data_IF_082937475011
#
_entry.id   IF_082937475011
#
_cell.length_a   1.000
_cell.length_b   1.000
_cell.length_c   1.000
_cell.angle_alpha   90.00
_cell.angle_beta   90.00
_cell.angle_gamma   90.00
#
_symmetry.space_group_name_H-M   'P 1'
#
loop_
_entity.id
_entity.type
_entity.pdbx_description
1 polymer ?
#
# COMPACT_ATOMS: atom_id res chain seq x y z
N UNK A 1 15.87 -7.14 -11.05
CA UNK A 1 14.44 -6.91 -10.46
C UNK A 1 14.14 -5.57 -11.74
N UNK A 2 13.01 -5.75 -11.83
CA UNK A 2 12.84 -5.01 -13.05
C UNK A 2 12.14 -3.60 -12.82
N UNK A 3 12.89 -2.86 -13.44
CA UNK A 3 12.22 -1.18 -13.61
C UNK A 3 11.68 -0.85 -14.60
N UNK A 4 10.10 -0.70 -14.65
CA UNK A 4 9.54 -0.59 -16.04
C UNK A 4 10.21 0.58 -17.28
N UNK A 5 11.10 1.13 -16.71
CA UNK A 5 11.75 2.15 -17.83
C UNK A 5 13.01 2.33 -16.83
N UNK A 6 13.94 2.71 -18.05
CA UNK A 6 15.42 3.14 -17.12
C UNK A 6 15.39 4.47 -16.85
N UNK A 7 15.82 4.24 -15.27
CA UNK A 7 15.73 5.53 -14.03
C UNK A 7 14.24 5.60 -14.28
N UNK A 8 13.32 4.89 -14.24
CA UNK A 8 11.87 4.80 -13.62
C UNK A 8 11.78 4.02 -12.49
N UNK A 9 10.06 4.60 -11.57
CA UNK A 9 9.91 4.06 -10.37
C UNK A 9 10.14 2.67 -10.57
N UNK A 10 10.80 2.07 -9.56
CA UNK A 10 10.94 0.62 -8.66
C UNK A 10 9.88 -0.33 -8.79
N UNK A 11 9.25 -1.40 -9.39
CA UNK A 11 8.34 -2.28 -9.32
C UNK A 11 8.79 -3.00 -8.23
N UNK A 12 8.21 -3.47 -7.19
CA UNK A 12 8.00 -4.83 -5.95
C UNK A 12 7.10 -6.16 -6.93
N UNK A 13 6.36 -6.38 -7.04
CA UNK A 13 5.63 -7.05 -8.06
C UNK A 13 4.28 -7.13 -8.02
N UNK A 14 3.12 -7.91 -8.11
CA UNK A 14 2.16 -7.49 -8.64
C UNK A 14 1.36 -8.47 -7.53
N UNK A 15 0.35 -7.85 -6.72
CA UNK A 15 -0.27 -8.34 -5.93
C UNK A 15 -2.02 -8.70 -6.11
N UNK A 16 -2.46 -9.69 -6.10
CA UNK A 16 -4.05 -9.98 -6.43
C UNK A 16 -4.64 -9.99 -5.19
N UNK A 17 -5.88 -9.01 -5.03
CA UNK A 17 -6.65 -9.33 -4.64
C UNK A 17 -7.66 -10.68 -4.12
N UNK A 18 -7.67 -11.52 -3.22
CA UNK A 18 -8.19 -13.14 -2.97
C UNK A 18 -8.94 -13.14 -1.86
N UNK A 19 -10.53 -13.22 -2.09
CA UNK A 19 -11.21 -13.84 -0.70
C UNK A 19 -10.43 -12.04 0.26
N UNK A 20 -11.00 -11.15 0.37
CA UNK A 20 -10.27 -10.14 0.97
C UNK A 20 -9.37 -9.81 1.76
N UNK A 21 -8.07 -10.34 0.84
CA UNK A 21 -6.62 -10.52 1.46
C UNK A 21 -5.99 -10.26 0.15
N UNK A 22 -4.46 -9.68 0.44
CA UNK A 22 -3.58 -9.08 -0.44
C UNK A 22 -2.18 -10.00 0.50
N UNK A 23 -1.71 -9.84 -0.58
CA UNK A 23 0.27 -10.64 -0.22
C UNK A 23 1.29 -9.71 -1.10
N UNK A 24 1.41 -9.09 0.21
CA UNK A 24 2.43 -7.69 -0.14
C UNK A 24 3.70 -8.31 -0.44
N UNK A 25 4.52 -7.72 -1.87
CA UNK A 25 5.76 -8.56 -1.99
C UNK A 25 6.81 -8.33 -1.03
N UNK A 26 7.83 -9.33 -0.92
CA UNK A 26 8.43 -9.79 0.14
C UNK A 26 9.53 -8.50 0.20
N UNK A 27 10.32 -8.44 -0.84
CA UNK A 27 10.74 -7.32 -0.92
C UNK A 27 10.36 -5.87 -0.74
N UNK A 28 8.94 -5.86 -0.80
CA UNK A 28 8.55 -4.19 -0.44
C UNK A 28 8.46 -4.46 1.36
N UNK A 29 8.29 -5.65 1.67
CA UNK A 29 7.81 -6.06 3.42
C UNK A 29 9.05 -5.97 4.12
N UNK A 30 10.61 -6.23 3.52
CA UNK A 30 11.75 -6.27 3.73
C UNK A 30 12.16 -4.81 3.52
N UNK A 31 12.46 -3.84 2.73
CA UNK A 31 12.82 -2.84 2.59
C UNK A 31 12.21 -1.72 3.28
N UNK A 32 10.66 -2.02 3.66
CA UNK A 32 9.94 -1.03 4.66
C UNK A 32 10.35 -1.29 6.48
N UNK A 33 10.50 -2.84 6.26
CA UNK A 33 10.57 -3.37 7.74
C UNK A 33 9.28 -3.54 8.06
N UNK A 34 7.75 -3.91 7.80
CA UNK A 34 6.88 -3.87 7.90
C UNK A 34 6.34 -5.09 8.97
N UNK A 35 7.14 -5.92 9.18
CA UNK A 35 7.24 -6.60 9.96
C UNK A 35 7.64 -6.57 11.54
N UNK A 36 8.42 -4.84 11.99
CA UNK A 36 8.39 -4.90 13.06
C UNK A 36 7.74 -4.40 14.03
N UNK A 37 6.50 -3.65 13.41
CA UNK A 37 5.34 -2.95 13.96
C UNK A 37 3.93 -3.89 13.71
N UNK A 38 4.00 -5.32 13.29
CA UNK A 38 2.90 -6.41 12.57
C UNK A 38 1.68 -4.99 12.47
N UNK A 39 1.49 -3.92 12.01
CA UNK A 39 0.60 -2.76 11.85
C UNK A 39 1.30 -2.17 10.92
N UNK A 40 0.78 -1.49 9.85
CA UNK A 40 0.80 -0.56 8.66
C UNK A 40 -0.57 0.37 8.53
N UNK A 41 -0.13 1.54 8.22
CA UNK A 41 -1.07 2.62 7.76
C UNK A 41 -1.26 2.26 6.23
N UNK A 42 -2.68 2.48 6.26
CA UNK A 42 -3.02 3.02 4.81
C UNK A 42 -3.46 4.11 4.33
N UNK A 43 -3.25 4.86 2.92
CA UNK A 43 -3.95 5.34 2.54
C UNK A 43 -4.76 5.23 1.55
N UNK A 44 -5.96 6.55 0.85
CA UNK A 44 -6.26 6.17 -1.10
C UNK A 44 -4.95 6.42 -1.95
N UNK A 45 -5.11 5.86 -2.45
CA UNK A 45 -4.29 6.36 -3.77
C UNK A 45 -4.58 7.12 -4.51
N UNK A 46 -3.96 7.65 -5.56
CA UNK A 46 -4.69 8.71 -6.39
C UNK A 46 -5.50 8.25 -7.45
N UNK A 47 -6.55 9.25 -7.35
CA UNK A 47 -7.71 9.06 -8.74
C UNK A 47 -7.17 8.44 -9.70
N UNK A 48 -5.98 9.04 -10.54
CA UNK A 48 -5.45 8.23 -11.26
C UNK A 48 -4.84 6.63 -11.62
N UNK A 49 -4.27 6.37 -10.18
CA UNK A 49 -3.54 4.84 -9.44
C UNK A 49 -4.12 3.97 -8.92
N UNK A 50 -5.15 4.62 -8.58
CA UNK A 50 -5.96 3.39 -7.94
C UNK A 50 -5.45 2.75 -6.18
N UNK A 51 -6.22 2.33 -5.47
CA UNK A 51 -5.79 1.27 -4.77
C UNK A 51 -5.46 2.27 -3.43
N UNK A 52 -4.45 1.53 -3.01
CA UNK A 52 -3.77 2.25 -1.85
C UNK A 52 -2.30 2.53 -1.70
N UNK A 53 -1.76 3.44 -0.40
CA UNK A 53 -0.50 3.57 -0.18
C UNK A 53 -0.15 2.99 1.38
N UNK A 54 1.05 1.71 1.37
CA UNK A 54 1.31 1.51 2.87
C UNK A 54 2.63 2.08 3.15
N UNK A 55 2.75 2.69 4.44
CA UNK A 55 3.35 3.31 4.93
C UNK A 55 3.09 1.92 6.55
N UNK A 56 4.89 1.91 6.82
CA UNK A 56 5.51 1.86 8.30
C UNK A 56 4.74 2.90 9.01
N UNK A 57 4.63 3.21 10.47
CA UNK A 57 4.16 4.37 11.18
C UNK A 57 5.51 4.96 11.64
N UNK A 58 6.48 3.90 11.93
CA UNK A 58 7.66 4.39 12.06
C UNK A 58 8.81 5.11 11.77
N UNK A 59 8.06 4.67 10.08
CA UNK A 59 8.82 5.90 8.86
C UNK A 59 7.97 7.13 8.80
N UNK A 60 6.76 7.65 9.20
CA UNK A 60 6.49 8.44 9.45
C UNK A 60 6.59 9.75 10.31
N UNK A 61 7.16 9.39 11.65
CA UNK A 61 7.47 9.62 12.97
C UNK A 61 9.05 10.15 12.29
N UNK A 62 9.14 12.12 12.72
CA UNK A 62 10.01 12.61 12.09
C UNK A 62 10.29 12.96 10.88
N UNK A 63 8.95 12.67 9.76
CA UNK A 63 8.58 13.11 8.77
C UNK A 63 8.18 14.26 8.38
N UNK A 64 7.86 14.47 7.07
CA UNK A 64 7.37 15.24 6.78
C UNK A 64 5.53 14.87 6.45
N UNK A 65 5.25 13.72 6.93
CA UNK A 65 4.22 13.17 6.70
C UNK A 65 3.89 13.04 8.20
N UNK A 66 4.55 12.98 9.64
CA UNK A 66 3.95 13.02 10.83
C UNK A 66 2.37 13.90 11.01
N UNK A 67 2.61 15.23 10.32
CA UNK A 67 1.23 15.75 10.99
C UNK A 67 -0.20 14.78 10.78
N UNK A 68 0.12 14.12 9.68
CA UNK A 68 -1.14 12.75 10.12
C UNK A 68 -1.25 12.14 11.51
N UNK A 69 0.19 11.87 11.86
CA UNK A 69 0.08 10.90 13.16
C UNK A 69 -0.24 12.11 14.45
N UNK A 70 -0.08 13.04 13.84
CA UNK A 70 -0.30 14.89 15.22
C UNK A 70 -1.75 14.74 15.46
N UNK A 71 -2.67 15.15 14.08
CA UNK A 71 -3.86 15.57 13.89
C UNK A 71 -4.98 13.89 13.99
N UNK A 72 -4.38 12.83 13.94
CA UNK A 72 -5.07 11.49 14.44
C UNK A 72 -4.42 10.63 15.29
N UNK A 73 -4.12 11.22 16.69
CA UNK A 73 -3.53 9.99 17.96
C UNK A 73 -4.22 9.14 18.14
N UNK A 74 -5.58 8.62 17.88
CA UNK A 74 -6.13 7.32 17.93
C UNK A 74 -5.65 6.63 16.50
N UNK A 75 -5.61 6.85 14.89
CA UNK A 75 -4.70 6.10 14.04
C UNK A 75 -3.62 5.74 14.72
N UNK A 76 -2.30 6.98 15.26
CA UNK A 76 -1.40 6.90 15.77
C UNK A 76 -1.11 6.04 16.46
N UNK A 77 -1.60 5.72 17.08
CA UNK A 77 -1.36 4.56 18.90
C UNK A 77 -2.32 3.34 18.15
N UNK A 78 -2.81 2.96 17.20
CA UNK A 78 -3.38 1.93 16.34
C UNK A 78 -4.86 1.52 17.31
N UNK A 79 -5.45 2.70 17.99
CA UNK A 79 -6.50 2.16 18.87
C UNK A 79 -8.14 2.69 18.31
N UNK A 80 -7.62 2.84 16.92
CA UNK A 80 -9.70 2.85 15.81
C UNK A 80 -9.87 1.26 15.87
N UNK A 81 -10.47 0.70 15.47
CA UNK A 81 -10.37 -0.43 15.41
C UNK A 81 -10.06 -0.11 13.61
N UNK A 82 -9.86 -1.89 13.52
CA UNK A 82 -8.33 -1.84 12.11
C UNK A 82 -9.85 -1.55 10.89
N UNK A 83 -9.26 -0.91 10.28
CA UNK A 83 -9.62 -0.49 8.23
C UNK A 83 -11.11 0.62 8.96
N UNK A 84 -11.31 1.39 10.07
CA UNK A 84 -11.43 2.67 10.20
C UNK A 84 -11.03 4.07 9.73
N UNK A 85 -11.86 4.86 8.76
CA UNK A 85 -11.05 5.92 8.14
C UNK A 85 -11.09 6.86 8.94
N UNK A 86 -10.06 8.10 8.91
CA UNK A 86 -10.00 9.21 9.10
C UNK A 86 -9.49 9.93 7.78
N UNK A 87 -9.82 11.35 7.71
CA UNK A 87 -9.45 11.83 6.52
C UNK A 87 -8.47 13.06 6.99
N UNK A 88 -7.41 13.25 5.80
CA UNK A 88 -6.26 14.59 5.82
C UNK A 88 -6.15 14.71 4.59
N UNK A 89 -6.11 15.83 4.00
CA UNK A 89 -5.64 16.90 3.03
C UNK A 89 -6.13 15.96 1.54
N UNK A 90 -7.49 15.51 2.41
CA UNK A 90 -7.95 14.89 1.26
C UNK A 90 -7.78 13.51 0.41
N UNK A 91 -6.96 12.99 1.65
CA UNK A 91 -7.44 11.52 1.73
C UNK A 91 -7.69 10.75 2.50
N UNK A 92 -8.22 9.42 2.50
CA UNK A 92 -9.08 8.83 3.85
C UNK A 92 -7.83 7.54 4.33
N UNK A 93 -7.50 7.45 5.17
CA UNK A 93 -5.98 6.44 5.92
C UNK A 93 -6.91 5.70 7.13
N UNK A 94 -6.33 4.76 6.91
CA UNK A 94 -6.75 3.63 8.32
C UNK A 94 -5.19 3.00 8.48
N UNK A 95 -5.52 2.17 9.57
CA UNK A 95 -4.80 1.18 10.13
C UNK A 95 -5.25 -0.43 9.56
N UNK A 96 -4.12 -1.56 9.41
CA UNK A 96 -4.78 -2.53 9.73
C UNK A 96 -3.44 -3.56 10.16
N UNK A 97 -3.51 -4.22 10.45
CA UNK A 97 -2.58 -5.70 10.88
C UNK A 97 -2.54 -5.85 9.81
N UNK A 98 -0.55 -6.69 9.87
CA UNK A 98 0.14 -7.17 8.32
C UNK A 98 0.53 -8.35 9.38
N UNK A 99 0.84 -9.21 8.60
CA UNK A 99 1.82 -10.71 9.04
C UNK A 99 2.87 -9.95 8.77
N UNK A 100 4.05 -10.83 9.78
CA UNK A 100 5.26 -10.70 9.15
C UNK A 100 6.10 -10.96 7.98
N UNK A 101 4.98 -11.84 7.07
CA UNK A 101 5.15 -12.42 5.48
C UNK A 101 4.72 -10.97 4.46
N UNK A 102 4.04 -10.42 4.92
CA UNK A 102 3.12 -9.32 3.95
C UNK A 102 1.91 -9.60 3.82
N UNK A 103 1.11 -10.76 4.75
CA UNK A 103 -0.75 -10.51 4.20
C UNK A 103 -1.37 -9.53 5.08
N UNK A 104 -1.58 -8.83 4.48
CA UNK A 104 -3.12 -7.98 5.15
C UNK A 104 -4.74 -8.23 4.95
N UNK A 105 -5.66 -8.27 5.27
CA UNK A 105 -7.45 -8.13 5.40
C UNK A 105 -7.68 -6.98 5.17
N UNK A 106 -8.41 -7.02 3.88
CA UNK A 106 -9.12 -5.85 3.32
C UNK A 106 -10.53 -6.22 3.97
N UNK A 107 -11.30 -5.59 4.68
CA UNK A 107 -12.94 -5.85 4.89
C UNK A 107 -13.76 -5.26 3.61
N UNK A 108 -14.99 -5.51 3.02
CA UNK A 108 -15.46 -5.31 2.52
C UNK A 108 -15.71 -3.60 2.25
N UNK A 109 -15.53 -2.65 3.24
CA UNK A 109 -15.83 -0.96 3.71
C UNK A 109 -14.38 -0.70 2.87
N UNK A 110 -13.09 -0.93 2.84
CA UNK A 110 -11.58 -1.40 2.66
C UNK A 110 -11.93 -1.25 1.25
N UNK A 111 -12.59 -2.36 0.43
CA UNK A 111 -12.19 -2.36 -0.37
C UNK A 111 -13.00 -1.49 -1.31
N UNK A 112 -14.37 -1.66 -0.79
CA UNK A 112 -15.17 -0.23 -1.46
C UNK A 112 -14.34 1.20 -1.83
N UNK A 113 -13.37 1.44 -0.83
CA UNK A 113 -12.67 2.86 -0.33
C UNK A 113 -11.64 2.89 -1.57
N UNK A 114 -10.89 1.61 -1.60
CA UNK A 114 -9.75 1.60 -2.44
C UNK A 114 -10.37 1.33 -3.92
N UNK A 115 -11.54 1.04 -4.00
CA UNK A 115 -12.40 0.66 -5.39
C UNK A 115 -11.32 -0.53 -5.90
N UNK A 116 -11.26 -1.27 -5.34
CA UNK A 116 -10.99 -2.65 -5.51
C UNK A 116 -12.39 -4.08 -4.95
N UNK A 117 -11.79 -4.78 -5.88
CA UNK A 117 -12.99 -6.02 -5.81
C UNK A 117 -11.80 -7.31 -5.51
N UNK A 118 -12.51 -8.26 -5.58
CA UNK A 118 -11.60 -9.82 -5.56
C UNK A 118 -11.05 -9.68 -7.41
N UNK A 119 -9.89 -10.71 -7.58
CA UNK A 119 -9.48 -10.76 -8.62
C UNK A 119 -8.53 -9.49 -9.25
N UNK A 120 -8.56 -8.50 -8.73
CA UNK A 120 -7.85 -7.38 -9.14
C UNK A 120 -6.22 -7.25 -8.32
N UNK A 121 -5.47 -6.94 -9.98
CA UNK A 121 -4.10 -7.14 -9.61
C UNK A 121 -3.64 -5.45 -9.32
N UNK A 122 -2.99 -5.57 -7.81
CA UNK A 122 -1.93 -4.29 -7.55
C UNK A 122 -0.60 -4.61 -7.77
N UNK A 123 0.18 -3.17 -8.61
CA UNK A 123 1.22 -3.18 -8.75
C UNK A 123 1.94 -2.24 -7.70
N UNK A 124 2.88 -3.00 -6.92
CA UNK A 124 3.47 -2.58 -5.65
C UNK A 124 4.92 -1.50 -6.49
N UNK A 125 4.62 -0.72 -6.54
CA UNK A 125 5.70 0.39 -6.75
C UNK A 125 6.13 1.18 -5.49
N UNK A 126 7.56 1.44 -5.52
CA UNK A 126 8.52 2.17 -4.69
C UNK A 126 7.86 3.99 -5.08
N UNK A 127 7.45 4.55 -4.42
CA UNK A 127 6.96 6.06 -4.23
C UNK A 127 7.71 6.48 -3.13
N UNK A 128 8.34 6.57 -2.44
CA UNK A 128 9.23 7.11 -1.60
C UNK A 128 10.39 6.19 -0.83
N UNK A 129 11.18 7.03 -0.06
CA UNK A 129 11.51 5.76 1.33
C UNK A 129 10.80 5.86 2.32
N UNK A 130 9.42 6.12 2.13
CA UNK A 130 8.65 5.93 3.77
C UNK A 130 7.70 5.45 2.64
N UNK A 131 7.26 5.40 1.46
CA UNK A 131 6.09 4.48 1.48
C UNK A 131 6.23 3.96 0.10
N UNK A 132 5.15 2.85 -0.20
CA UNK A 132 5.69 2.44 -1.53
C UNK A 132 3.71 2.28 -1.91
N UNK A 133 3.25 2.35 -3.10
CA UNK A 133 1.84 2.34 -3.40
C UNK A 133 1.54 0.81 -4.01
N UNK A 134 -0.02 0.21 -4.00
CA UNK A 134 -0.61 -0.81 -4.54
C UNK A 134 -1.20 -0.03 -5.20
N UNK A 135 -1.05 0.46 -6.60
CA UNK A 135 -1.53 0.70 -7.90
C UNK A 135 -2.52 -0.42 -8.50
N UNK A 136 -3.91 -0.18 -8.46
CA UNK A 136 -4.70 -0.93 -9.05
C UNK A 136 -5.27 -0.16 -10.48
N UNK A 137 -4.86 0.52 -11.52
CA UNK A 137 -5.29 1.25 -12.71
C UNK A 137 -4.63 2.41 -13.29
N UNK A 138 -4.54 2.82 -14.31
CA UNK A 138 -3.51 3.94 -14.96
C UNK A 138 -2.80 3.41 -16.05
N UNK A 139 -1.42 4.02 -16.08
CA UNK A 139 -0.82 4.11 -17.40
C UNK A 139 0.47 3.10 -16.69
N UNK A 140 0.87 3.08 -15.07
CA UNK A 140 1.90 1.86 -14.54
C UNK A 140 1.49 0.45 -15.08
N UNK A 141 0.19 0.41 -14.79
CA UNK A 141 -0.74 -1.06 -15.15
C UNK A 141 -0.21 -1.10 -16.26
N UNK A 142 -0.84 -0.19 -17.27
CA UNK A 142 -0.32 0.01 -19.16
C UNK A 142 0.98 -0.90 -18.99
N UNK A 143 1.88 -0.27 -18.78
CA UNK A 143 3.28 0.04 -19.00
C UNK A 143 3.65 -1.50 -18.97
N UNK A 144 3.33 -2.21 -17.36
CA UNK A 144 3.78 -3.77 -16.96
C UNK A 144 2.31 -4.72 -17.65
N UNK A 145 1.94 -4.20 -18.01
CA UNK A 145 1.41 -5.38 -19.19
C UNK A 145 2.40 -5.20 -20.62
N UNK A 146 3.06 -4.30 -21.06
CA UNK A 146 3.84 -4.54 -21.77
C UNK A 146 5.44 -4.40 -21.77
N UNK A 147 5.96 -4.96 -20.79
CA UNK A 147 7.29 -4.94 -20.08
C UNK A 147 7.38 -6.88 -20.15
N UNK A 148 8.51 -6.99 -21.29
CA UNK A 148 8.56 -8.25 -21.87
C UNK A 148 9.03 -8.96 -20.84
N UNK A 149 9.55 -8.74 -19.41
CA UNK A 149 10.35 -9.60 -18.47
C UNK A 149 9.05 -10.12 -17.80
N UNK A 150 9.59 -10.95 -16.54
CA UNK A 150 8.69 -11.49 -15.98
C UNK A 150 8.87 -10.40 -14.54
N UNK A 151 7.49 -10.69 -13.96
CA UNK A 151 7.54 -9.51 -13.28
C UNK A 151 6.54 -10.39 -12.18
N UNK A 152 7.17 -11.01 -10.93
CA UNK A 152 6.85 -11.99 -10.04
C UNK A 152 5.11 -11.13 -9.46
N UNK A 153 4.62 -12.49 -9.19
CA UNK A 153 3.03 -12.34 -8.53
C UNK A 153 3.07 -13.06 -7.13
N UNK A 154 2.00 -12.50 -6.33
CA UNK A 154 1.51 -12.69 -5.08
C UNK A 154 0.44 -12.92 -4.74
#
# INVERSE_FOLDING_TARGET
MPQCNPGGKFCFGISVVHQDQIQLPPLAVDEYRLGEEANVILSTGSRETGGFIVYRKGLLVGSLLQPILDEHPKLAQFQLPAGTFVRHKGRQYCWVPVTPSGLLKLDPTMLKVFELQDGDRLIAIRSSNLAFTMGARGRLIERVHQYQGEIEEF
#
